data_IF_008038320455
#
_entry.id   IF_008038320455
#
_cell.length_a   1.000
_cell.length_b   1.000
_cell.length_c   1.000
_cell.angle_alpha   90.00
_cell.angle_beta   90.00
_cell.angle_gamma   90.00
#
_symmetry.space_group_name_H-M   'P 1'
#
loop_
_entity.id
_entity.type
_entity.pdbx_description
1 polymer ?
#
# COMPACT_ATOMS: atom_id res chain seq x y z
N UNK A 1 -46.50 -59.40 -12.24
CA UNK A 1 -47.55 -59.79 -12.92
C UNK A 1 -47.92 -59.99 -14.18
N UNK A 2 -47.52 -61.54 -14.88
CA UNK A 2 -47.29 -61.60 -16.27
C UNK A 2 -49.20 -62.08 -16.72
N UNK A 3 -49.10 -60.90 -18.06
CA UNK A 3 -50.02 -60.95 -18.30
C UNK A 3 -49.41 -61.68 -20.00
N UNK A 4 -49.89 -62.52 -20.22
CA UNK A 4 -49.72 -63.33 -21.38
C UNK A 4 -51.18 -62.80 -22.51
N UNK A 5 -50.88 -62.45 -24.01
CA UNK A 5 -51.19 -62.27 -25.32
C UNK A 5 -50.42 -62.34 -26.39
N UNK A 6 -51.09 -63.63 -27.04
CA UNK A 6 -50.65 -63.71 -28.15
C UNK A 6 -49.40 -63.37 -28.81
N UNK A 7 -48.38 -64.51 -28.61
CA UNK A 7 -47.49 -64.86 -29.50
C UNK A 7 -46.23 -64.06 -30.23
N UNK A 8 -46.62 -62.95 -29.67
CA UNK A 8 -45.29 -61.85 -30.39
C UNK A 8 -44.30 -61.35 -28.73
N UNK A 9 -43.01 -62.02 -28.84
CA UNK A 9 -42.22 -61.80 -28.08
C UNK A 9 -42.06 -60.14 -28.45
N UNK A 10 -42.44 -59.27 -27.44
CA UNK A 10 -41.94 -57.93 -27.35
C UNK A 10 -40.65 -57.56 -26.48
N UNK A 11 -39.42 -58.09 -27.03
CA UNK A 11 -38.31 -57.42 -26.62
C UNK A 11 -38.58 -56.35 -25.65
N UNK A 12 -38.95 -55.73 -25.02
CA UNK A 12 -38.42 -54.64 -23.76
C UNK A 12 -37.15 -53.95 -24.20
N UNK A 13 -37.20 -52.88 -24.59
CA UNK A 13 -35.53 -52.31 -24.87
C UNK A 13 -35.07 -52.47 -23.19
N UNK A 14 -33.82 -53.10 -22.25
CA UNK A 14 -33.85 -53.61 -20.94
C UNK A 14 -33.25 -51.25 -21.05
N UNK A 15 -33.45 -50.71 -20.23
CA UNK A 15 -32.90 -49.35 -20.13
C UNK A 15 -31.19 -49.59 -19.30
N UNK A 16 -30.42 -48.87 -20.53
CA UNK A 16 -29.20 -49.43 -20.53
C UNK A 16 -28.30 -49.27 -19.24
N UNK A 17 -27.55 -50.39 -18.73
CA UNK A 17 -27.24 -50.87 -17.20
C UNK A 17 -26.12 -49.90 -17.69
N UNK A 18 -25.65 -49.47 -16.32
CA UNK A 18 -24.01 -48.65 -16.47
C UNK A 18 -22.83 -49.74 -16.43
N UNK A 19 -22.29 -49.47 -17.97
CA UNK A 19 -21.15 -50.17 -18.60
C UNK A 19 -20.24 -49.38 -17.90
N UNK A 20 -19.18 -50.34 -17.36
CA UNK A 20 -18.06 -49.65 -16.81
C UNK A 20 -17.13 -48.51 -17.75
N UNK A 21 -16.82 -47.79 -17.49
CA UNK A 21 -16.62 -46.41 -17.99
C UNK A 21 -17.79 -45.52 -19.04
N UNK A 22 -18.67 -45.86 -18.83
CA UNK A 22 -19.64 -44.51 -19.30
C UNK A 22 -20.05 -43.73 -18.72
N UNK A 23 -19.37 -42.32 -19.11
CA UNK A 23 -19.12 -41.50 -18.48
C UNK A 23 -17.77 -41.04 -18.19
N UNK A 24 -16.80 -41.84 -18.43
CA UNK A 24 -15.34 -41.40 -18.07
C UNK A 24 -14.87 -40.88 -18.95
N UNK A 25 -14.38 -39.92 -18.49
CA UNK A 25 -13.50 -38.22 -19.99
C UNK A 25 -12.35 -39.63 -20.62
N UNK A 26 -12.15 -39.97 -22.08
CA UNK A 26 -11.00 -40.16 -22.30
C UNK A 26 -9.85 -40.19 -21.91
N UNK A 27 -8.70 -40.56 -21.14
CA UNK A 27 -7.38 -40.45 -20.41
C UNK A 27 -6.72 -39.23 -21.15
N UNK A 28 -6.89 -39.26 -22.61
CA UNK A 28 -6.26 -38.11 -23.25
C UNK A 28 -7.01 -36.66 -23.11
N UNK A 29 -8.09 -36.72 -22.52
CA UNK A 29 -8.98 -35.27 -22.14
C UNK A 29 -8.14 -34.71 -20.84
N UNK A 30 -8.03 -35.82 -20.21
CA UNK A 30 -7.47 -35.63 -18.56
C UNK A 30 -5.94 -35.04 -18.46
N UNK A 31 -5.06 -35.57 -19.43
CA UNK A 31 -3.94 -35.52 -19.95
C UNK A 31 -3.88 -33.64 -20.31
N UNK A 32 -4.75 -33.53 -21.23
CA UNK A 32 -4.82 -32.14 -22.27
C UNK A 32 -5.06 -31.32 -21.18
N UNK A 33 -6.50 -31.23 -19.95
CA UNK A 33 -6.81 -30.22 -19.60
C UNK A 33 -5.69 -30.54 -18.42
N UNK A 34 -4.76 -31.36 -18.09
CA UNK A 34 -3.94 -31.01 -16.78
C UNK A 34 -2.14 -30.15 -17.61
N UNK A 35 -1.98 -30.45 -18.75
CA UNK A 35 -1.31 -29.91 -19.18
C UNK A 35 -1.59 -28.16 -19.49
N UNK A 36 -2.60 -27.73 -20.20
CA UNK A 36 -3.16 -26.45 -19.88
C UNK A 36 -3.51 -25.83 -18.82
N UNK A 37 -3.61 -26.25 -17.83
CA UNK A 37 -3.29 -25.73 -16.20
C UNK A 37 -2.40 -25.80 -15.62
N UNK A 38 -1.17 -26.74 -16.12
CA UNK A 38 -0.05 -26.44 -15.49
C UNK A 38 0.72 -25.60 -16.67
N UNK A 39 0.30 -25.43 -17.96
CA UNK A 39 0.94 -24.28 -18.97
C UNK A 39 0.14 -22.80 -17.97
N UNK A 40 -0.76 -22.54 -18.13
CA UNK A 40 -1.68 -21.48 -17.44
C UNK A 40 -0.57 -21.10 -15.90
N UNK A 41 -0.57 -21.97 -14.99
CA UNK A 41 0.41 -21.84 -14.10
C UNK A 41 1.64 -21.05 -14.13
N UNK A 42 2.62 -21.84 -15.47
CA UNK A 42 3.45 -21.17 -15.78
C UNK A 42 3.78 -20.26 -16.59
N UNK A 43 2.53 -19.53 -16.92
CA UNK A 43 2.24 -18.16 -17.20
C UNK A 43 1.82 -17.38 -16.57
N UNK A 44 1.21 -17.68 -15.55
CA UNK A 44 0.50 -16.87 -14.39
C UNK A 44 2.24 -16.37 -13.21
N UNK A 45 3.30 -17.63 -12.89
CA UNK A 45 4.12 -17.54 -12.71
C UNK A 45 5.30 -16.67 -13.45
N UNK A 46 5.06 -16.26 -14.37
CA UNK A 46 6.19 -15.73 -15.01
C UNK A 46 5.56 -14.45 -15.32
N UNK A 47 4.10 -14.45 -15.38
CA UNK A 47 3.75 -12.82 -15.23
C UNK A 47 4.05 -11.96 -13.97
N UNK A 48 4.06 -13.02 -12.94
CA UNK A 48 4.20 -12.59 -11.57
C UNK A 48 5.27 -12.31 -11.27
N UNK A 49 6.02 -12.86 -11.78
CA UNK A 49 8.11 -12.75 -11.47
C UNK A 49 8.12 -11.57 -12.21
N UNK A 50 7.89 -11.63 -13.46
CA UNK A 50 8.11 -9.74 -14.21
C UNK A 50 7.81 -8.79 -13.44
N UNK A 51 6.26 -8.83 -13.10
CA UNK A 51 5.93 -7.63 -12.50
C UNK A 51 6.81 -7.15 -10.63
N UNK A 52 7.44 -8.29 -10.36
CA UNK A 52 8.12 -8.63 -9.56
C UNK A 52 9.03 -7.78 -9.64
N UNK A 53 10.06 -7.87 -10.54
CA UNK A 53 11.24 -7.30 -10.84
C UNK A 53 11.17 -6.03 -11.59
N UNK A 54 9.95 -6.16 -12.29
CA UNK A 54 9.79 -4.42 -12.28
C UNK A 54 9.68 -3.39 -11.34
N UNK A 55 8.93 -4.12 -10.56
CA UNK A 55 8.79 -3.41 -9.10
C UNK A 55 10.49 -3.33 -8.65
N UNK A 56 10.55 -3.92 -8.73
CA UNK A 56 12.47 -3.93 -7.89
C UNK A 56 13.29 -2.98 -8.51
N UNK A 57 13.06 -2.87 -10.07
CA UNK A 57 13.79 -1.79 -10.80
C UNK A 57 13.49 -0.48 -10.66
N UNK A 58 11.63 -0.30 -10.36
CA UNK A 58 11.31 0.94 -10.12
C UNK A 58 12.28 1.82 -8.90
N UNK A 59 12.16 0.80 -7.56
CA UNK A 59 12.14 0.46 -6.38
C UNK A 59 13.77 1.08 -6.57
N UNK A 60 14.69 0.42 -7.09
CA UNK A 60 16.60 0.83 -7.35
C UNK A 60 16.72 1.79 -8.04
N UNK A 61 15.58 2.31 -8.99
CA UNK A 61 15.78 3.80 -9.59
C UNK A 61 15.24 4.84 -8.74
N UNK A 62 14.22 4.92 -8.39
CA UNK A 62 13.83 5.98 -6.95
C UNK A 62 15.18 5.93 -6.20
N UNK A 63 15.77 5.21 -5.90
CA UNK A 63 16.74 4.90 -4.79
C UNK A 63 17.80 5.47 -4.83
N UNK A 64 18.49 5.49 -6.37
CA UNK A 64 19.44 6.23 -7.23
C UNK A 64 19.30 7.19 -7.35
N UNK A 65 17.96 7.95 -7.65
CA UNK A 65 17.55 9.17 -7.60
C UNK A 65 17.63 10.19 -6.37
N UNK A 66 17.43 9.28 -5.91
CA UNK A 66 17.28 9.82 -4.43
C UNK A 66 18.82 10.34 -3.60
N UNK A 67 19.79 9.37 -4.14
CA UNK A 67 21.14 9.51 -3.71
C UNK A 67 21.78 10.62 -4.52
N UNK A 68 21.41 10.64 -6.01
CA UNK A 68 21.83 11.69 -6.78
C UNK A 68 21.41 12.95 -6.12
N UNK A 69 20.46 13.10 -5.41
CA UNK A 69 19.46 14.43 -4.74
C UNK A 69 18.70 15.14 -5.54
N UNK A 70 18.23 14.39 -6.73
CA UNK A 70 17.05 14.84 -7.27
C UNK A 70 15.65 14.57 -6.34
N UNK A 71 15.34 13.46 -5.45
CA UNK A 71 14.11 13.89 -4.81
C UNK A 71 15.31 13.39 -3.11
N UNK A 72 14.00 13.97 -2.72
CA UNK A 72 14.54 14.41 -1.04
C UNK A 72 13.32 13.40 -0.26
N UNK A 73 13.29 12.60 0.97
CA UNK A 73 12.52 11.21 1.64
C UNK A 73 11.69 12.85 1.96
N UNK A 74 10.73 12.69 2.36
CA UNK A 74 9.64 13.78 3.25
C UNK A 74 10.07 13.51 4.78
N UNK A 75 10.43 12.40 5.60
CA UNK A 75 10.67 12.23 6.68
C UNK A 75 11.96 13.42 7.33
N UNK A 76 12.76 13.36 5.98
CA UNK A 76 14.05 13.70 6.30
C UNK A 76 13.98 15.43 5.70
N UNK A 77 13.01 15.69 5.14
CA UNK A 77 12.08 17.49 5.33
C UNK A 77 12.06 17.74 6.25
N UNK A 78 10.60 16.77 6.55
CA UNK A 78 10.24 17.43 7.87
C UNK A 78 10.97 17.44 9.33
N UNK A 79 11.74 16.41 9.69
CA UNK A 79 12.87 16.19 10.58
C UNK A 79 14.34 17.88 10.83
N UNK A 80 14.00 17.90 9.49
CA UNK A 80 15.26 19.40 9.08
C UNK A 80 14.52 20.51 9.65
N UNK A 81 13.31 20.78 8.45
CA UNK A 81 12.62 21.97 9.30
C UNK A 81 11.60 22.03 11.14
N UNK A 82 11.92 20.58 11.26
CA UNK A 82 11.51 20.72 12.90
C UNK A 82 12.83 21.26 13.86
N UNK A 83 13.63 20.69 13.29
CA UNK A 83 14.93 21.59 13.51
C UNK A 83 15.21 22.99 13.94
N UNK A 84 15.38 23.65 12.55
CA UNK A 84 15.32 24.42 11.90
C UNK A 84 14.38 25.42 12.71
N UNK A 85 13.26 25.02 12.71
CA UNK A 85 12.28 25.77 13.32
C UNK A 85 12.34 25.89 14.83
N UNK A 86 13.15 24.72 15.92
CA UNK A 86 13.33 24.85 17.00
C UNK A 86 14.36 25.78 17.66
N UNK A 87 14.85 26.15 16.20
CA UNK A 87 16.63 26.34 16.48
C UNK A 87 15.82 28.90 16.84
N UNK A 88 14.94 28.87 15.70
CA UNK A 88 14.20 29.38 15.82
C UNK A 88 13.11 29.99 16.65
N UNK A 89 12.32 29.10 17.31
CA UNK A 89 11.66 29.17 18.50
C UNK A 89 12.54 29.59 19.54
N UNK A 90 14.50 29.31 19.81
CA UNK A 90 14.52 29.04 21.13
C UNK A 90 15.04 30.58 20.88
N UNK A 91 15.68 31.25 19.40
CA UNK A 91 16.22 32.59 19.33
C UNK A 91 15.40 33.82 19.98
N UNK A 92 13.82 33.55 18.99
CA UNK A 92 13.01 34.34 19.37
C UNK A 92 12.55 34.52 21.13
N UNK A 93 12.42 33.36 21.73
CA UNK A 93 12.34 32.90 23.38
C UNK A 93 13.63 33.99 23.54
N UNK A 94 14.61 34.11 23.56
CA UNK A 94 15.86 34.87 24.46
C UNK A 94 15.15 36.45 24.10
N UNK A 95 14.87 36.52 23.09
CA UNK A 95 14.69 38.18 22.84
C UNK A 95 13.88 38.80 24.33
N UNK A 96 12.69 38.52 25.02
CA UNK A 96 12.59 39.60 26.33
C UNK A 96 14.17 39.43 27.18
N UNK A 97 14.73 38.66 27.41
CA UNK A 97 15.84 38.57 28.64
C UNK A 97 16.92 39.78 27.80
N UNK A 98 17.16 39.35 26.65
CA UNK A 98 18.30 40.67 25.60
C UNK A 98 17.66 41.69 25.63
N UNK A 99 16.43 42.40 25.98
CA UNK A 99 15.34 43.34 25.57
C UNK A 99 15.89 44.20 27.29
N UNK A 100 15.28 43.13 27.90
CA UNK A 100 15.68 43.93 29.87
C UNK A 100 17.08 43.98 29.88
N UNK A 101 17.77 43.32 29.51
CA UNK A 101 19.55 43.18 29.76
C UNK A 101 20.54 44.09 29.13
N UNK A 102 20.16 44.36 27.69
CA UNK A 102 20.56 45.41 27.11
C UNK A 102 19.86 46.63 26.89
N UNK A 103 18.53 46.96 26.40
CA UNK A 103 17.79 48.15 26.81
C UNK A 103 17.25 48.39 27.59
N UNK A 104 17.14 47.82 28.62
CA UNK A 104 16.72 48.46 29.97
C UNK A 104 15.14 48.37 30.09
N UNK A 105 14.58 47.89 28.86
CA UNK A 105 13.13 47.51 28.90
C UNK A 105 12.71 47.07 30.68
N UNK A 106 11.32 47.46 30.86
CA UNK A 106 10.86 47.24 32.37
C UNK A 106 10.43 46.14 31.94
N UNK A 107 10.37 45.09 33.09
CA UNK A 107 10.50 43.90 32.95
C UNK A 107 8.91 43.38 32.82
N UNK A 108 7.77 44.40 33.21
CA UNK A 108 6.55 43.99 32.82
C UNK A 108 6.34 43.87 31.33
N UNK A 109 7.04 44.87 30.32
CA UNK A 109 6.77 44.87 29.14
C UNK A 109 7.71 43.77 28.65
N UNK A 110 8.71 42.79 29.01
CA UNK A 110 9.35 42.11 28.43
C UNK A 110 8.43 40.79 28.58
N UNK A 111 7.73 40.72 29.60
CA UNK A 111 6.50 39.36 30.43
C UNK A 111 5.44 39.83 28.91
N UNK A 112 5.60 40.80 28.24
CA UNK A 112 4.19 41.09 27.59
C UNK A 112 4.75 40.28 26.37
N UNK A 113 6.15 40.95 25.79
CA UNK A 113 6.71 40.51 24.47
C UNK A 113 6.72 38.95 24.63
N UNK A 114 7.62 38.28 25.90
CA UNK A 114 7.17 37.01 25.83
C UNK A 114 6.16 36.02 25.42
N UNK A 115 4.92 36.64 26.39
CA UNK A 115 3.44 35.90 25.64
C UNK A 115 2.75 36.11 23.79
N UNK A 116 3.55 37.35 23.69
CA UNK A 116 3.25 37.32 22.01
C UNK A 116 4.24 36.75 21.35
N UNK A 117 5.13 36.40 21.91
CA UNK A 117 6.39 35.28 20.68
C UNK A 117 5.78 34.16 21.10
N UNK A 118 5.30 33.57 22.25
CA UNK A 118 4.61 32.41 22.21
C UNK A 118 3.42 32.26 21.68
N UNK A 119 2.29 33.03 21.72
CA UNK A 119 0.85 33.36 20.65
C UNK A 119 1.34 33.02 19.70
N UNK A 120 2.21 34.16 18.88
CA UNK A 120 2.48 34.29 17.45
C UNK A 120 3.58 32.50 17.12
N UNK A 121 3.94 31.56 17.71
CA UNK A 121 4.63 30.39 18.13
C UNK A 121 3.21 29.41 18.00
N UNK A 122 2.50 29.44 18.57
CA UNK A 122 1.31 28.76 18.37
C UNK A 122 0.67 29.09 17.44
N UNK A 123 0.52 30.11 16.75
CA UNK A 123 -0.41 30.17 15.83
C UNK A 123 0.42 29.60 14.09
N UNK A 124 1.82 29.69 14.40
CA UNK A 124 2.26 29.32 13.42
C UNK A 124 2.48 27.63 13.34
N UNK A 125 2.53 26.87 14.46
CA UNK A 125 1.94 25.46 14.80
C UNK A 125 0.57 25.37 14.71
N UNK A 126 -0.03 25.77 14.90
CA UNK A 126 -1.66 25.49 14.41
C UNK A 126 -1.50 25.36 12.76
N UNK A 127 -1.00 26.54 11.81
CA UNK A 127 -0.94 26.55 10.38
C UNK A 127 -0.31 25.35 9.94
N UNK A 128 0.89 24.93 10.22
CA UNK A 128 1.72 23.75 10.11
C UNK A 128 1.36 22.71 10.03
N UNK A 129 0.36 22.20 11.34
CA UNK A 129 -0.78 21.07 11.23
C UNK A 129 -1.80 21.03 10.24
N UNK A 130 -2.37 22.51 9.99
CA UNK A 130 -3.56 22.42 8.73
C UNK A 130 -2.48 21.92 7.34
N UNK A 131 -1.69 22.59 7.42
CA UNK A 131 -0.53 21.54 6.55
C UNK A 131 -0.30 20.59 5.94
N UNK A 132 -0.20 19.75 6.98
CA UNK A 132 0.44 18.61 7.51
C UNK A 132 -0.08 17.47 7.81
N UNK A 133 -1.28 17.73 7.48
CA UNK A 133 -2.69 16.55 7.01
C UNK A 133 -2.89 15.95 5.98
#
# INVERSE_FOLDING_TARGET
MSEYVEGIEIDVPRLGGKRENAGRKPKVFEDQVRKELEDAGEVEYAVSRARKEAWTAKTVELDYRIKEGEYVKREAVREACATAFASIAQTLRSIPDLLERREGVAPETCETVSKTIDDALNTLAEEFELFGG
#
